data_IF_530556788595
#
_entry.id   IF_530556788595
#
_cell.length_a   1.000
_cell.length_b   1.000
_cell.length_c   1.000
_cell.angle_alpha   90.00
_cell.angle_beta   90.00
_cell.angle_gamma   90.00
#
_symmetry.space_group_name_H-M   'P 1'
#
loop_
_entity.id
_entity.type
_entity.pdbx_description
1 polymer ?
#
# COMPACT_ATOMS: atom_id res chain seq x y z
N UNK A 1 -3.93 7.63 -22.80
CA UNK A 1 -3.07 7.44 -21.40
C UNK A 1 -4.34 6.80 -20.66
N UNK A 2 -3.67 6.11 -20.33
CA UNK A 2 -4.27 4.67 -19.20
C UNK A 2 -4.77 5.56 -18.16
N UNK A 3 -6.03 5.35 -17.64
CA UNK A 3 -6.37 5.87 -16.28
C UNK A 3 -5.70 5.19 -15.33
N UNK A 4 -5.29 5.81 -14.51
CA UNK A 4 -4.32 5.18 -13.06
C UNK A 4 -4.91 4.22 -12.36
N UNK A 5 -6.18 4.07 -12.09
CA UNK A 5 -7.41 3.75 -11.52
C UNK A 5 -8.39 3.19 -12.61
N UNK A 6 -8.76 2.41 -13.35
CA UNK A 6 -9.88 1.72 -14.16
C UNK A 6 -10.49 1.66 -12.91
N UNK A 7 -12.19 2.31 -13.54
CA UNK A 7 -13.19 2.25 -12.93
C UNK A 7 -13.60 0.59 -12.67
N UNK A 8 -13.37 -0.38 -13.12
CA UNK A 8 -13.24 -2.18 -13.25
C UNK A 8 -12.37 -2.48 -12.31
N UNK A 9 -11.26 -1.84 -12.45
CA UNK A 9 -10.25 -2.39 -11.31
C UNK A 9 -10.76 -1.95 -9.73
N UNK A 10 -10.90 -0.71 -9.65
CA UNK A 10 -11.47 -0.02 -8.57
C UNK A 10 -12.69 -0.81 -7.82
N UNK A 11 -13.82 -1.52 -8.71
CA UNK A 11 -15.01 -2.54 -8.56
C UNK A 11 -14.74 -3.40 -7.57
N UNK A 12 -13.31 -4.19 -8.54
CA UNK A 12 -13.04 -5.51 -7.82
C UNK A 12 -11.95 -5.11 -6.28
N UNK A 13 -11.17 -4.10 -6.41
CA UNK A 13 -10.16 -3.53 -5.53
C UNK A 13 -11.45 -3.26 -4.08
N UNK A 14 -12.13 -1.97 -3.95
CA UNK A 14 -13.37 -1.71 -3.23
C UNK A 14 -13.73 -3.01 -1.98
N UNK A 15 -14.30 -3.81 -2.68
CA UNK A 15 -14.56 -5.31 -1.92
C UNK A 15 -13.69 -5.79 -0.79
N UNK A 16 -12.50 -5.41 -1.27
CA UNK A 16 -11.59 -5.41 0.14
C UNK A 16 -11.20 -4.78 0.93
N UNK A 17 -11.42 -3.18 0.83
CA UNK A 17 -11.49 -2.17 2.37
C UNK A 17 -11.77 -2.71 3.03
N UNK A 18 -11.56 -2.56 4.13
CA UNK A 18 -12.35 -2.34 5.64
C UNK A 18 -13.79 -1.35 5.73
N UNK A 19 -14.83 -2.46 5.86
CA UNK A 19 -15.54 -1.26 6.22
C UNK A 19 -15.74 -0.53 7.07
N UNK A 20 -16.17 1.06 7.07
CA UNK A 20 -15.98 2.19 8.30
C UNK A 20 -16.94 2.77 8.48
N UNK A 21 -17.45 2.30 9.60
CA UNK A 21 -18.96 2.84 10.10
C UNK A 21 -18.40 4.16 10.71
N UNK A 22 -19.53 4.99 10.50
CA UNK A 22 -19.06 6.96 11.02
C UNK A 22 -19.17 6.17 11.77
N UNK A 23 -18.78 7.35 13.22
CA UNK A 23 -18.96 7.59 14.21
C UNK A 23 -20.09 8.29 14.83
N UNK A 24 -21.20 8.03 15.46
CA UNK A 24 -22.17 8.18 15.96
C UNK A 24 -22.11 9.32 16.34
N UNK A 25 -21.05 9.47 17.36
CA UNK A 25 -21.04 11.28 17.71
C UNK A 25 -20.91 12.46 16.75
N UNK A 26 -20.57 12.06 15.21
CA UNK A 26 -20.62 13.04 14.10
C UNK A 26 -19.16 13.00 14.28
N UNK A 27 -18.68 13.95 13.20
CA UNK A 27 -17.78 14.98 12.70
C UNK A 27 -17.57 15.35 11.31
N UNK A 28 -16.10 15.12 10.59
CA UNK A 28 -15.85 15.61 9.33
C UNK A 28 -16.39 14.47 8.58
N UNK A 29 -17.11 14.04 7.81
CA UNK A 29 -17.23 12.80 6.58
C UNK A 29 -16.22 12.36 6.43
N UNK A 30 -15.73 11.26 6.15
CA UNK A 30 -14.80 10.24 6.07
C UNK A 30 -14.37 10.46 4.63
N UNK A 31 -13.25 10.70 4.12
CA UNK A 31 -12.86 11.32 2.46
C UNK A 31 -13.10 9.74 1.65
N UNK A 32 -13.39 10.50 0.19
CA UNK A 32 -13.64 8.74 -0.88
C UNK A 32 -12.66 8.20 -0.22
N UNK A 33 -12.56 6.55 -0.28
CA UNK A 33 -11.78 5.85 -0.74
C UNK A 33 -11.21 5.64 -1.89
N UNK A 34 -12.31 5.81 -2.94
CA UNK A 34 -11.58 5.70 -4.69
C UNK A 34 -10.64 6.54 -4.50
N UNK A 35 -10.64 7.84 -4.15
CA UNK A 35 -10.36 8.86 -3.97
C UNK A 35 -8.47 9.09 -3.33
N UNK A 36 -8.81 8.52 -2.45
CA UNK A 36 -7.69 8.08 -1.75
C UNK A 36 -6.80 7.14 -2.44
N UNK A 37 -7.33 6.04 -2.86
CA UNK A 37 -6.56 5.45 -3.77
C UNK A 37 -5.94 5.46 -4.93
N UNK A 38 -7.00 6.52 -5.77
CA UNK A 38 -6.25 7.10 -6.37
C UNK A 38 -4.65 8.57 -6.34
N UNK A 39 -4.93 9.23 -5.39
CA UNK A 39 -4.11 10.03 -4.97
C UNK A 39 -2.85 8.85 -3.98
N UNK A 40 -3.01 7.83 -3.77
CA UNK A 40 -2.06 7.04 -3.28
C UNK A 40 -0.91 6.45 -4.45
N UNK A 41 -1.92 5.68 -5.55
CA UNK A 41 -1.28 5.27 -6.48
C UNK A 41 -0.13 6.70 -7.34
N UNK A 42 -0.89 7.70 -7.77
CA UNK A 42 -0.28 8.73 -7.80
C UNK A 42 1.29 9.79 -7.33
N UNK A 43 1.37 9.12 -6.50
CA UNK A 43 1.80 9.68 -5.17
C UNK A 43 2.86 8.73 -5.37
N UNK A 44 2.85 7.17 -5.51
CA UNK A 44 3.89 6.14 -5.36
C UNK A 44 3.97 6.18 -6.63
N UNK A 45 3.67 6.40 -7.78
CA UNK A 45 4.03 6.13 -9.38
C UNK A 45 5.01 7.59 -9.46
N UNK A 46 4.57 8.82 -8.50
CA UNK A 46 5.50 9.94 -9.18
C UNK A 46 6.46 10.25 -8.02
N UNK A 47 6.21 9.79 -7.08
CA UNK A 47 7.69 10.10 -6.44
C UNK A 47 7.53 11.04 -5.29
N UNK A 48 6.60 12.17 -5.41
CA UNK A 48 6.23 13.41 -4.88
C UNK A 48 6.24 13.01 -3.19
N UNK A 49 6.30 14.27 -2.76
CA UNK A 49 5.75 14.28 -1.14
C UNK A 49 4.52 14.48 -0.98
N UNK A 50 3.80 13.51 -0.15
CA UNK A 50 2.40 13.69 0.16
C UNK A 50 1.89 14.63 0.43
N UNK A 51 2.04 15.66 0.83
CA UNK A 51 1.88 17.49 0.99
C UNK A 51 1.60 17.86 -0.19
N UNK A 52 2.74 17.82 -1.19
CA UNK A 52 2.73 17.85 -2.77
C UNK A 52 1.28 17.28 -3.59
N UNK A 53 0.36 16.56 -3.39
CA UNK A 53 -0.71 15.78 -3.87
C UNK A 53 -1.29 17.22 -4.00
N UNK A 54 -1.60 17.25 -5.52
CA UNK A 54 -2.83 18.53 -5.74
C UNK A 54 -4.04 17.86 -5.54
N UNK A 55 -4.52 18.67 -3.96
CA UNK A 55 -6.03 17.98 -3.42
C UNK A 55 -6.74 18.48 -3.92
N UNK A 56 -6.87 19.81 -5.30
CA UNK A 56 -8.03 20.06 -5.92
C UNK A 56 -8.42 18.86 -7.17
N UNK A 57 -7.77 18.62 -7.56
CA UNK A 57 -7.07 17.16 -8.36
C UNK A 57 -7.99 15.90 -8.09
N UNK A 58 -7.47 15.76 -6.81
CA UNK A 58 -7.93 14.34 -6.09
C UNK A 58 -9.24 14.90 -5.36
N UNK A 59 -9.42 15.91 -4.80
CA UNK A 59 -10.57 15.68 -4.19
C UNK A 59 -10.09 15.33 -2.55
N UNK A 60 -8.91 14.73 -1.92
CA UNK A 60 -8.25 14.35 -0.95
C UNK A 60 -6.83 15.06 -0.90
N UNK A 61 -6.46 14.85 0.91
CA UNK A 61 -5.25 15.50 0.62
C UNK A 61 -4.24 14.31 0.66
N UNK A 62 -2.66 14.48 0.69
CA UNK A 62 -2.00 13.78 0.75
C UNK A 62 -1.80 12.95 2.10
N UNK A 63 -1.67 14.01 3.28
CA UNK A 63 -2.28 13.39 4.49
C UNK A 63 -2.75 12.39 4.45
N UNK A 64 -4.15 12.59 4.37
CA UNK A 64 -5.18 11.72 4.10
C UNK A 64 -4.87 10.05 3.61
N UNK A 65 -4.29 10.44 2.23
CA UNK A 65 -3.69 9.29 1.45
C UNK A 65 -3.06 8.48 2.19
N UNK A 66 -1.76 9.25 2.95
CA UNK A 66 -0.71 8.26 3.89
C UNK A 66 -1.27 7.46 5.09
N UNK A 67 -2.27 8.31 5.80
CA UNK A 67 -3.31 7.30 6.54
C UNK A 67 -3.93 6.42 6.60
N UNK A 68 -4.66 6.56 4.81
CA UNK A 68 -5.21 5.62 4.72
C UNK A 68 -4.55 4.33 4.04
N UNK A 69 -3.12 4.49 3.10
CA UNK A 69 -2.16 3.49 2.92
C UNK A 69 -1.65 2.82 4.07
N UNK A 70 -1.68 3.38 5.33
CA UNK A 70 -1.62 2.59 6.37
C UNK A 70 -1.98 2.22 7.22
N UNK A 71 -3.64 2.87 7.22
CA UNK A 71 -4.67 1.60 7.64
C UNK A 71 -4.73 0.93 6.91
N UNK A 72 -5.07 0.78 5.40
CA UNK A 72 -5.05 -0.65 4.31
C UNK A 72 -3.66 -1.67 4.67
N UNK A 73 -2.60 -1.05 4.88
CA UNK A 73 -1.59 -1.66 5.04
C UNK A 73 -1.88 -2.62 6.34
N UNK A 74 -1.99 -2.07 7.56
CA UNK A 74 -2.30 -3.08 8.71
C UNK A 74 -4.10 -4.01 8.96
N UNK A 75 -4.47 -3.75 7.80
CA UNK A 75 -5.73 -4.28 7.20
C UNK A 75 -5.29 -5.54 6.13
N UNK A 76 -4.12 -5.45 6.21
CA UNK A 76 -3.72 -6.78 4.75
C UNK A 76 -4.12 -6.28 3.53
N UNK A 77 -4.46 -5.47 3.24
CA UNK A 77 -5.39 -4.86 2.24
C UNK A 77 -5.07 -4.90 0.64
N UNK A 78 -3.21 -4.66 1.33
CA UNK A 78 -2.29 -4.42 -0.48
C UNK A 78 -1.90 -6.04 -0.39
N UNK A 79 -1.85 -6.82 0.61
CA UNK A 79 -1.66 -8.39 0.20
C UNK A 79 -2.71 -9.20 -0.22
N UNK A 80 -3.79 -9.07 -0.46
CA UNK A 80 -5.21 -9.44 -0.92
C UNK A 80 -5.43 -8.84 -2.22
N UNK A 81 -5.17 -7.51 -2.50
CA UNK A 81 -5.15 -6.94 -3.75
C UNK A 81 -3.89 -7.44 -4.67
N UNK A 82 -2.58 -7.47 -3.94
CA UNK A 82 -1.63 -7.99 -5.00
C UNK A 82 -1.79 -9.59 -5.45
N UNK A 83 -2.49 -10.53 -4.74
CA UNK A 83 -3.08 -11.97 -4.85
C UNK A 83 -3.71 -11.86 -5.48
N UNK A 84 -4.81 -10.86 -5.89
CA UNK A 84 -5.88 -10.94 -7.19
C UNK A 84 -5.12 -10.49 -8.09
N UNK A 85 -4.35 -9.59 -7.59
CA UNK A 85 -3.92 -9.02 -9.05
C UNK A 85 -3.14 -10.41 -9.94
N UNK A 86 -1.97 -10.77 -8.89
CA UNK A 86 -1.02 -11.58 -9.41
C UNK A 86 -2.29 -13.11 -10.04
N UNK A 87 -3.31 -13.66 -9.72
CA UNK A 87 -4.04 -14.54 -10.26
C UNK A 87 -4.98 -14.15 -11.41
N UNK A 88 -5.19 -12.86 -11.95
CA UNK A 88 -5.96 -12.66 -12.65
C UNK A 88 -4.87 -12.31 -14.03
N UNK A 89 -3.40 -12.47 -13.48
CA UNK A 89 -3.09 -12.16 -15.07
C UNK A 89 -1.97 -13.30 -15.31
N UNK A 90 -2.30 -14.44 -14.36
CA UNK A 90 -1.81 -15.86 -14.37
C UNK A 90 -3.04 -16.25 -15.23
N UNK A 91 -4.23 -16.07 -14.76
CA UNK A 91 -5.35 -16.41 -15.60
C UNK A 91 -5.30 -16.47 -16.84
N UNK A 92 -4.94 -15.14 -17.34
CA UNK A 92 -5.18 -14.41 -18.55
C UNK A 92 -3.44 -14.62 -19.51
N UNK A 93 -2.22 -15.44 -19.11
CA UNK A 93 -1.35 -15.53 -19.85
C UNK A 93 -0.85 -14.39 -20.13
N UNK A 94 -0.87 -13.09 -19.08
CA UNK A 94 -0.41 -12.00 -19.49
C UNK A 94 0.66 -11.33 -19.06
N UNK A 95 1.37 -12.50 -18.00
CA UNK A 95 2.29 -12.23 -17.57
C UNK A 95 3.40 -12.30 -18.36
N UNK A 96 4.00 -10.84 -18.85
CA UNK A 96 5.22 -11.08 -19.59
C UNK A 96 6.72 -11.46 -18.51
N UNK A 97 6.75 -12.74 -19.10
CA UNK A 97 8.27 -13.05 -18.44
C UNK A 97 9.49 -12.49 -18.78
N UNK A 98 9.43 -11.94 -20.36
CA UNK A 98 11.00 -11.80 -21.07
C UNK A 98 11.03 -10.38 -19.96
N UNK A 99 9.81 -9.42 -19.27
CA UNK A 99 9.91 -8.48 -18.64
C UNK A 99 10.18 -8.35 -16.99
N UNK A 100 9.75 -9.74 -16.52
CA UNK A 100 10.05 -10.42 -15.47
C UNK A 100 11.37 -9.87 -14.58
N UNK A 101 11.59 -8.85 -14.15
CA UNK A 101 13.26 -8.88 -13.24
C UNK A 101 12.89 -9.62 -11.78
N UNK A 102 14.35 -10.06 -11.36
CA UNK A 102 14.36 -10.44 -9.83
C UNK A 102 14.92 -8.83 -9.24
N UNK A 103 13.74 -8.45 -8.72
CA UNK A 103 13.75 -7.37 -8.03
C UNK A 103 14.58 -6.97 -6.41
N UNK A 104 15.19 -8.49 -5.79
CA UNK A 104 16.32 -8.38 -5.36
C UNK A 104 16.59 -9.91 -4.77
N UNK A 105 18.06 -10.33 -5.22
CA UNK A 105 19.05 -11.64 -4.58
C UNK A 105 19.49 -10.81 -3.58
N UNK A 106 19.33 -11.43 -1.87
CA UNK A 106 20.05 -11.95 -0.83
C UNK A 106 21.48 -12.44 -0.68
N UNK A 107 22.57 -11.50 -1.09
CA UNK A 107 23.90 -12.33 -0.97
C UNK A 107 24.32 -12.11 0.50
N UNK A 108 24.97 -13.81 0.95
CA UNK A 108 25.34 -13.66 1.76
C UNK A 108 26.42 -12.47 2.10
N UNK A 109 26.81 -12.05 3.40
CA UNK A 109 27.86 -11.04 3.85
C UNK A 109 29.10 -11.91 3.66
N UNK A 110 29.97 -11.58 2.79
CA UNK A 110 31.42 -12.22 2.71
C UNK A 110 32.45 -11.89 3.68
N UNK A 111 32.26 -11.19 4.58
CA UNK A 111 32.80 -10.85 5.86
C UNK A 111 32.04 -11.60 7.07
N UNK A 112 31.24 -12.11 7.02
CA UNK A 112 30.65 -12.81 8.58
C UNK A 112 31.07 -14.23 8.50
N UNK A 113 31.43 -14.22 10.03
CA UNK A 113 31.93 -15.87 10.14
C UNK A 113 31.36 -17.00 10.01
N UNK A 114 32.59 -18.64 10.37
CA UNK A 114 31.73 -19.22 10.13
C UNK A 114 30.57 -20.00 10.84
N UNK A 115 30.20 -18.95 11.98
CA UNK A 115 28.75 -18.74 12.64
C UNK A 115 27.80 -18.00 11.82
N UNK A 116 26.82 -18.63 11.37
CA UNK A 116 25.51 -17.59 11.50
C UNK A 116 24.87 -17.43 12.23
N UNK A 117 25.26 -15.73 12.92
CA UNK A 117 24.35 -15.33 13.93
C UNK A 117 23.01 -15.68 13.52
N UNK A 118 22.58 -16.76 14.61
CA UNK A 118 20.71 -16.80 14.45
C UNK A 118 19.96 -15.41 13.98
N UNK A 119 19.29 -15.36 13.12
CA UNK A 119 18.39 -14.37 13.13
C UNK A 119 17.50 -14.24 14.15
N UNK A 120 17.66 -13.35 15.01
CA UNK A 120 16.50 -13.29 16.40
C UNK A 120 15.38 -12.80 15.35
N UNK A 121 14.45 -13.51 15.25
CA UNK A 121 12.87 -12.87 15.01
C UNK A 121 12.67 -11.61 16.08
N UNK A 122 12.88 -10.33 15.47
CA UNK A 122 12.33 -9.34 16.42
C UNK A 122 11.26 -9.56 17.00
N UNK A 123 11.58 -10.02 18.41
CA UNK A 123 10.28 -9.61 19.48
C UNK A 123 9.74 -8.40 19.02
N UNK A 124 8.51 -8.27 19.06
CA UNK A 124 8.01 -6.76 19.91
C UNK A 124 7.91 -6.18 20.55
N UNK A 125 8.85 -4.97 20.90
CA UNK A 125 9.31 -4.00 21.44
C UNK A 125 8.27 -3.46 22.04
N UNK A 126 7.56 -2.98 22.91
CA UNK A 126 6.36 -2.06 23.14
C UNK A 126 7.88 -0.47 23.37
N UNK A 127 7.68 0.36 22.54
CA UNK A 127 7.99 1.76 22.07
C UNK A 127 7.83 2.49 24.21
N UNK A 128 8.71 3.41 25.02
CA UNK A 128 8.66 3.65 25.54
C UNK A 128 7.53 5.39 25.64
N UNK A 129 6.72 5.27 26.44
CA UNK A 129 6.08 6.36 26.04
C UNK A 129 6.78 8.07 26.86
N UNK A 130 6.79 8.71 25.61
CA UNK A 130 7.49 10.11 26.21
C UNK A 130 6.35 10.62 26.22
N UNK A 131 6.27 11.05 27.50
CA UNK A 131 5.20 11.90 27.98
C UNK A 131 6.47 13.57 28.37
N UNK A 132 5.63 14.55 27.92
CA UNK A 132 6.24 15.84 28.48
C UNK A 132 4.58 16.76 28.75
#
# INVERSE_FOLDING_TARGET
>A
MSKLLPDELWEVIEQYLPQHQPDPRGGRPRASDYDAMRGILFVLKSGIQWQMLPTEAFGVSGSTCWRRLHEWHEAEVWDQVQALLHRSLDYADAIDWERALIDSDSIPAKKGGLTPAQTRLTAENPAPSATC
#
